data_IF_906920331896
#
_entry.id   IF_906920331896
#
_cell.length_a   1.000
_cell.length_b   1.000
_cell.length_c   1.000
_cell.angle_alpha   90.00
_cell.angle_beta   90.00
_cell.angle_gamma   90.00
#
_symmetry.space_group_name_H-M   'P 1'
#
loop_
_entity.id
_entity.type
_entity.pdbx_description
1 polymer ?
#
# COMPACT_ATOMS: atom_id res chain seq x y z
N UNK A 1 4.58 -15.54 17.60
CA UNK A 1 3.36 -14.06 17.49
C UNK A 1 3.35 -14.01 15.63
N UNK A 2 2.19 -14.80 15.19
CA UNK A 2 1.96 -14.08 13.70
C UNK A 2 0.85 -13.29 13.97
N UNK A 3 1.03 -12.27 12.40
CA UNK A 3 -0.33 -11.42 12.21
C UNK A 3 -0.10 -9.99 13.22
N UNK A 4 0.52 -9.08 12.47
CA UNK A 4 -0.66 -8.10 11.40
C UNK A 4 -0.73 -8.56 10.01
N UNK A 5 -1.73 -8.07 9.77
CA UNK A 5 -2.68 -8.73 8.78
C UNK A 5 -2.76 -6.94 8.24
N UNK A 6 -2.64 -6.77 7.03
CA UNK A 6 -3.24 -5.37 6.16
C UNK A 6 -4.64 -6.01 5.67
N UNK A 7 -5.43 -4.89 6.43
CA UNK A 7 -7.21 -5.18 5.84
C UNK A 7 -6.73 -4.50 4.65
N UNK A 8 -6.50 -4.92 3.25
CA UNK A 8 -6.58 -4.84 1.92
C UNK A 8 -8.15 -5.97 1.38
N UNK A 9 -9.18 -4.77 1.33
CA UNK A 9 -10.38 -5.44 0.33
C UNK A 9 -11.02 -4.22 -0.29
N UNK A 10 -10.18 -3.18 -1.02
CA UNK A 10 -10.44 -2.25 -1.64
C UNK A 10 -9.93 -2.22 -2.84
N UNK A 11 -10.34 -2.20 -3.98
CA UNK A 11 -10.30 -2.10 -5.11
C UNK A 11 -10.46 -0.61 -5.21
N UNK A 12 -8.88 0.23 -5.22
CA UNK A 12 -8.76 1.85 -5.84
C UNK A 12 -9.03 2.13 -7.02
N UNK A 13 -9.92 3.26 -7.18
CA UNK A 13 -9.74 3.77 -8.45
C UNK A 13 -9.56 5.18 -8.36
N UNK A 14 -8.60 5.64 -9.68
CA UNK A 14 -8.41 6.75 -9.93
C UNK A 14 -9.05 7.02 -11.23
N UNK A 15 -9.35 8.69 -11.23
CA UNK A 15 -9.44 9.25 -12.73
C UNK A 15 -8.39 9.58 -13.24
N UNK A 16 -8.00 9.24 -14.57
CA UNK A 16 -6.76 10.66 -14.76
C UNK A 16 -7.00 11.39 -14.73
N UNK A 17 -5.66 11.67 -14.12
CA UNK A 17 -5.20 13.31 -14.18
C UNK A 17 -5.27 13.48 -12.71
N UNK A 18 -5.50 12.67 -11.38
CA UNK A 18 -6.05 12.97 -10.10
C UNK A 18 -4.44 12.45 -9.35
N UNK A 19 -4.19 13.17 -8.15
CA UNK A 19 -3.81 12.50 -7.25
C UNK A 19 -4.04 12.51 -6.27
N UNK A 20 -4.14 11.30 -5.60
CA UNK A 20 -4.74 10.73 -4.30
C UNK A 20 -3.65 10.03 -3.37
N UNK A 21 -4.44 10.51 -2.38
CA UNK A 21 -3.67 9.57 -0.97
C UNK A 21 -4.51 8.09 -1.03
N UNK A 22 -3.64 7.16 -0.15
CA UNK A 22 -3.95 5.77 -0.18
C UNK A 22 -3.66 5.17 1.06
N UNK A 23 -4.54 5.46 2.16
CA UNK A 23 -4.32 4.90 3.37
C UNK A 23 -4.59 3.65 3.29
N UNK A 24 -3.66 2.64 4.31
CA UNK A 24 -3.51 1.08 4.81
C UNK A 24 -3.57 1.35 6.00
N UNK A 25 -4.47 0.68 6.26
CA UNK A 25 -4.50 0.13 8.32
C UNK A 25 -3.92 -1.01 8.59
N UNK A 26 -2.66 -0.84 8.94
CA UNK A 26 -2.23 -2.62 9.37
C UNK A 26 -2.83 -2.57 10.70
N UNK A 27 -3.22 -3.99 11.57
CA UNK A 27 -3.78 -4.20 12.52
C UNK A 27 -3.44 -5.80 12.56
N UNK A 28 -3.07 -5.56 14.09
CA UNK A 28 -2.59 -7.23 14.95
C UNK A 28 -3.93 -8.12 14.85
N UNK A 29 -3.70 -9.14 15.00
CA UNK A 29 -5.05 -10.57 15.12
C UNK A 29 -5.55 -10.17 16.25
N UNK A 30 -4.76 -9.60 17.54
CA UNK A 30 -5.40 -10.02 18.79
C UNK A 30 -5.15 -8.52 19.01
N UNK A 31 -5.17 -7.04 18.60
CA UNK A 31 -5.13 -5.84 19.14
C UNK A 31 -3.76 -5.48 20.21
N UNK A 32 -2.64 -6.47 20.08
CA UNK A 32 -1.81 -6.39 20.37
C UNK A 32 -1.02 -5.20 19.80
N UNK A 33 -0.19 -4.52 20.83
CA UNK A 33 0.85 -3.01 20.77
C UNK A 33 1.74 -3.34 19.16
N UNK A 34 1.87 -3.11 18.43
CA UNK A 34 2.86 -2.72 17.47
C UNK A 34 3.70 -1.77 16.80
N UNK A 35 4.33 -1.44 16.83
CA UNK A 35 5.51 -0.48 15.66
C UNK A 35 5.73 -0.58 14.55
N UNK A 36 4.86 -0.13 13.33
CA UNK A 36 5.57 -0.04 11.85
C UNK A 36 6.95 0.65 12.13
N UNK A 37 8.15 -0.16 11.60
CA UNK A 37 9.30 0.18 11.75
C UNK A 37 10.40 1.17 10.48
N UNK A 38 9.40 0.55 9.00
CA UNK A 38 10.00 0.62 7.84
C UNK A 38 8.50 0.44 6.75
N UNK A 39 8.41 1.24 6.03
CA UNK A 39 7.18 1.00 4.99
C UNK A 39 7.77 1.47 2.99
N UNK A 40 7.72 0.91 2.36
CA UNK A 40 7.37 0.97 1.24
C UNK A 40 7.10 0.53 0.00
N UNK A 41 6.55 1.60 -0.98
CA UNK A 41 5.67 0.69 -2.18
C UNK A 41 6.30 0.82 -3.53
N UNK A 42 5.63 -0.37 -4.45
CA UNK A 42 6.02 -0.50 -5.91
C UNK A 42 4.85 -0.02 -6.20
N UNK A 43 4.98 0.73 -7.24
CA UNK A 43 3.53 0.52 -8.66
C UNK A 43 3.59 0.42 -9.98
N UNK A 44 3.09 -0.08 -9.94
CA UNK A 44 3.57 -1.13 -11.56
C UNK A 44 2.12 -1.59 -12.06
N UNK A 45 2.79 -2.02 -13.46
CA UNK A 45 1.36 -1.75 -14.64
C UNK A 45 2.45 -2.69 -15.65
N UNK A 46 1.56 -4.10 -15.88
CA UNK A 46 2.40 -5.08 -16.59
C UNK A 46 3.80 -5.39 -16.45
N UNK A 47 4.06 -5.46 -15.16
CA UNK A 47 5.31 -6.00 -14.54
C UNK A 47 6.36 -4.50 -14.87
N UNK A 48 5.75 -3.49 -14.90
CA UNK A 48 6.73 -2.67 -15.45
C UNK A 48 6.51 -1.83 -14.07
N UNK A 49 7.37 -1.27 -13.55
CA UNK A 49 7.39 0.12 -12.22
C UNK A 49 7.57 1.34 -12.62
N UNK A 50 6.47 1.92 -12.65
CA UNK A 50 5.69 3.41 -13.18
C UNK A 50 6.13 4.37 -12.18
N UNK A 51 6.10 4.06 -10.71
CA UNK A 51 6.94 4.71 -9.34
C UNK A 51 7.10 4.08 -8.37
N UNK A 52 7.84 4.01 -7.09
CA UNK A 52 7.65 4.03 -6.39
C UNK A 52 8.62 4.79 -4.99
N UNK A 53 8.36 4.43 -3.75
CA UNK A 53 9.30 5.46 -2.74
C UNK A 53 8.73 4.58 -1.34
N UNK A 54 9.34 5.43 -0.15
CA UNK A 54 8.69 5.01 0.89
C UNK A 54 7.49 5.62 1.61
N UNK A 55 6.55 4.56 2.14
CA UNK A 55 5.41 5.15 2.23
C UNK A 55 5.66 6.12 4.00
N UNK A 56 4.31 7.40 4.02
CA UNK A 56 4.23 8.25 5.26
C UNK A 56 3.54 6.88 6.61
N UNK A 57 4.52 6.83 7.67
CA UNK A 57 3.86 6.02 8.55
C UNK A 57 3.47 6.91 9.80
N UNK A 58 2.09 6.88 9.88
CA UNK A 58 1.06 7.83 10.79
C UNK A 58 0.43 6.88 11.71
N UNK A 59 1.34 6.20 12.76
CA UNK A 59 0.47 5.07 14.23
C UNK A 59 0.78 3.89 13.19
N UNK A 60 -0.49 3.42 13.08
CA UNK A 60 -0.80 2.09 12.53
C UNK A 60 -1.27 2.37 11.01
N UNK A 61 -1.00 3.28 10.62
CA UNK A 61 -1.19 3.93 8.97
C UNK A 61 -0.25 3.92 8.21
N UNK A 62 -0.15 3.06 6.74
CA UNK A 62 0.66 3.53 6.03
C UNK A 62 -0.25 5.03 4.89
N UNK A 63 0.44 6.00 4.89
CA UNK A 63 -0.07 6.67 3.64
C UNK A 63 1.00 6.65 2.37
N UNK A 64 0.36 6.84 1.49
CA UNK A 64 1.13 6.41 -0.60
C UNK A 64 0.21 7.60 -0.92
N UNK A 65 1.21 8.65 -1.40
CA UNK A 65 0.44 9.41 -2.42
C UNK A 65 0.76 8.84 -3.69
N UNK A 66 -0.13 8.52 -5.25
CA UNK A 66 -0.51 8.20 -5.73
C UNK A 66 -0.77 9.54 -7.25
N UNK A 67 -0.05 9.51 -8.43
CA UNK A 67 -0.47 9.76 -9.19
C UNK A 67 -0.27 9.53 -10.69
N UNK A 68 -1.17 8.46 -11.12
CA UNK A 68 -1.00 7.48 -12.48
C UNK A 68 -1.14 8.25 -13.36
N UNK A 69 -0.29 8.25 -14.28
CA UNK A 69 -0.37 9.01 -15.67
C UNK A 69 -1.11 8.10 -16.92
N UNK A 70 -1.73 7.33 -16.78
CA UNK A 70 -2.28 6.13 -18.14
C UNK A 70 -3.55 5.67 -17.34
N UNK A 71 -4.44 5.48 -18.05
CA UNK A 71 -5.46 4.58 -17.74
C UNK A 71 -5.14 3.43 -17.65
N UNK A 72 -5.31 2.19 -16.85
CA UNK A 72 -5.27 0.83 -17.23
C UNK A 72 -6.32 0.32 -16.06
N UNK A 73 -6.81 -0.94 -16.17
CA UNK A 73 -7.36 -1.79 -15.03
C UNK A 73 -6.28 -2.69 -14.24
N UNK A 74 -5.56 -2.77 -14.63
CA UNK A 74 -4.13 -3.65 -14.30
C UNK A 74 -3.09 -3.09 -13.99
N UNK A 75 -3.88 -2.12 -13.26
CA UNK A 75 -2.06 -1.62 -11.58
C UNK A 75 -2.18 -2.50 -10.57
N UNK A 76 -1.08 -1.94 -10.46
CA UNK A 76 -0.98 -3.08 -8.40
C UNK A 76 -0.14 -2.18 -7.91
N UNK A 77 -0.36 -1.69 -6.79
CA UNK A 77 0.43 -1.20 -5.59
C UNK A 77 0.79 -2.29 -4.78
N UNK A 78 1.78 -2.38 -4.75
CA UNK A 78 2.45 -3.36 -3.56
C UNK A 78 3.29 -2.68 -2.33
N UNK A 79 2.78 -2.97 -1.56
CA UNK A 79 3.25 -2.40 -0.29
C UNK A 79 4.39 -3.22 0.68
N UNK A 80 5.37 -2.73 1.25
CA UNK A 80 6.08 -3.67 1.42
C UNK A 80 6.26 -2.85 3.16
N UNK A 81 6.01 -3.44 4.49
CA UNK A 81 6.44 -2.82 5.46
C UNK A 81 6.90 -3.82 6.82
N UNK A 82 7.54 -3.11 7.32
CA UNK A 82 8.27 -4.18 8.74
C UNK A 82 7.56 -3.90 9.70
N UNK A 83 7.45 -5.04 10.87
CA UNK A 83 6.42 -4.85 12.14
C UNK A 83 7.63 -5.66 13.49
N UNK A 84 8.52 -5.14 14.07
CA UNK A 84 9.64 -6.04 14.81
C UNK A 84 10.20 -5.99 14.07
N UNK A 85 10.94 -7.55 13.83
CA UNK A 85 11.20 -8.42 13.42
C UNK A 85 11.24 -8.97 11.63
N UNK A 86 9.87 -8.50 11.48
CA UNK A 86 8.88 -9.26 10.44
C UNK A 86 8.93 -8.01 9.37
N UNK A 87 9.17 -8.41 7.96
CA UNK A 87 8.78 -7.84 6.90
C UNK A 87 7.91 -8.32 6.18
N UNK A 88 7.13 -7.52 5.84
CA UNK A 88 5.67 -8.26 5.41
C UNK A 88 5.39 -7.47 4.16
N UNK A 89 4.23 -8.41 3.31
CA UNK A 89 3.95 -7.39 1.55
C UNK A 89 2.60 -7.83 1.88
N UNK A 90 2.01 -6.71 1.06
CA UNK A 90 0.24 -6.72 0.55
C UNK A 90 0.69 -5.63 -0.42
N UNK A 91 -0.55 -6.24 -1.75
CA UNK A 91 -0.77 -5.97 -2.59
C UNK A 91 -2.20 -5.62 -3.35
N UNK A 92 -2.29 -4.69 -3.64
CA UNK A 92 -4.03 -4.21 -4.00
C UNK A 92 -4.05 -3.63 -5.27
N UNK A 93 -4.91 -3.90 -5.85
CA UNK A 93 -5.53 -3.49 -7.25
C UNK A 93 -6.23 -2.38 -7.11
N UNK A 94 -5.95 -1.64 -8.84
CA UNK A 94 -5.70 0.01 -8.40
C UNK A 94 -6.19 -0.07 -10.07
N UNK A 95 -7.29 0.57 -10.55
CA UNK A 95 -8.05 0.67 -12.04
C UNK A 95 -7.83 2.40 -12.19
N UNK A 96 -7.48 2.79 -13.40
CA UNK A 96 -7.57 4.26 -13.67
C UNK A 96 -8.55 4.47 -14.57
N UNK A 97 -9.33 4.94 -14.84
CA UNK A 97 -10.49 5.58 -15.81
C UNK A 97 -10.13 6.24 -15.97
#
# INVERSE_FOLDING_TARGET
MEGGAVAVNAKVKFILGEDKHIMLKVRAPNDEPFIITSASYTFSRYGKVEAEGSCDINDHYLDIKLSPKEKSRSYELEVTYTVADSTRKARIEVEVI
#
